data_IF_893868066875
#
_entry.id   IF_893868066875
#
_cell.length_a   1.000
_cell.length_b   1.000
_cell.length_c   1.000
_cell.angle_alpha   90.00
_cell.angle_beta   90.00
_cell.angle_gamma   90.00
#
_symmetry.space_group_name_H-M   'P 1'
#
loop_
_entity.id
_entity.type
_entity.pdbx_description
1 polymer ?
#
# COMPACT_ATOMS: atom_id res chain seq x y z
N UNK A 1 -18.00 -3.92 -6.74
CA UNK A 1 -16.41 -2.79 -6.22
C UNK A 1 -16.07 -3.45 -4.95
N UNK A 2 -14.76 -3.52 -4.76
CA UNK A 2 -14.15 -4.09 -3.70
C UNK A 2 -12.94 -2.70 -3.15
N UNK A 3 -12.95 -2.94 -2.24
CA UNK A 3 -11.91 -1.48 -1.06
C UNK A 3 -10.95 -2.40 -0.68
N UNK A 4 -9.59 -2.16 -0.88
CA UNK A 4 -8.66 -3.09 0.02
C UNK A 4 -8.11 -1.94 0.98
N UNK A 5 -7.80 -2.38 1.98
CA UNK A 5 -6.89 -1.60 3.39
C UNK A 5 -5.67 -2.45 3.24
N UNK A 6 -4.64 -2.17 2.88
CA UNK A 6 -3.35 -2.68 3.36
C UNK A 6 -2.88 -2.12 4.49
N UNK A 7 -2.75 -1.97 5.62
CA UNK A 7 -2.45 -1.50 7.80
C UNK A 7 -1.30 -2.02 7.79
N UNK A 8 -0.45 -1.13 7.86
CA UNK A 8 0.61 -1.34 8.41
C UNK A 8 1.14 -0.42 9.56
N UNK A 9 1.60 -0.92 11.05
CA UNK A 9 2.16 -0.45 12.18
C UNK A 9 3.82 -0.47 11.86
N UNK A 10 3.74 1.18 11.84
CA UNK A 10 5.47 0.94 11.45
C UNK A 10 6.01 0.93 12.61
N UNK A 11 7.78 1.47 12.83
CA UNK A 11 8.42 1.49 14.49
C UNK A 11 8.26 3.18 14.26
N UNK A 12 8.76 3.56 16.20
CA UNK A 12 8.56 4.85 16.35
C UNK A 12 9.00 5.45 15.01
N UNK A 13 8.68 6.14 14.73
CA UNK A 13 8.83 8.23 14.03
C UNK A 13 8.83 7.67 12.12
N UNK A 14 8.50 6.15 11.85
CA UNK A 14 8.67 5.88 10.31
C UNK A 14 7.27 6.16 10.11
N UNK A 15 6.27 6.06 10.55
CA UNK A 15 4.94 6.36 9.94
C UNK A 15 5.03 6.88 8.72
N UNK A 16 5.38 8.59 8.84
CA UNK A 16 5.54 9.84 7.87
C UNK A 16 6.64 9.11 6.70
N UNK A 17 7.76 8.53 7.26
CA UNK A 17 8.64 8.07 6.06
C UNK A 17 8.09 6.83 5.17
N UNK A 18 7.38 6.14 5.79
CA UNK A 18 6.33 4.96 5.14
C UNK A 18 5.51 5.77 4.52
N UNK A 19 4.76 6.62 4.60
CA UNK A 19 3.52 7.17 3.86
C UNK A 19 4.08 7.96 2.69
N UNK A 20 4.95 8.57 2.87
CA UNK A 20 5.93 9.52 1.53
C UNK A 20 6.11 8.65 0.70
N UNK A 21 7.20 7.32 1.22
CA UNK A 21 7.51 6.17 0.21
C UNK A 21 6.33 6.10 -0.53
N UNK A 22 5.23 5.14 0.23
CA UNK A 22 4.00 4.45 -0.72
C UNK A 22 2.99 5.78 -1.44
N UNK A 23 3.07 6.85 -1.48
CA UNK A 23 2.81 7.77 -1.64
C UNK A 23 3.60 8.00 -3.03
N UNK A 24 5.08 8.10 -3.31
CA UNK A 24 5.53 8.09 -4.03
C UNK A 24 5.35 6.80 -5.09
N UNK A 25 5.48 6.02 -4.40
CA UNK A 25 5.78 4.48 -5.35
C UNK A 25 4.33 4.33 -6.34
N UNK A 26 3.47 4.28 -5.11
CA UNK A 26 2.23 4.42 -6.10
C UNK A 26 1.29 5.69 -6.53
N UNK A 27 2.02 7.21 -6.99
CA UNK A 27 1.43 7.70 -7.44
C UNK A 27 0.98 7.67 -9.15
N UNK A 28 1.41 6.58 -9.76
CA UNK A 28 1.26 6.15 -10.49
C UNK A 28 -0.09 5.31 -10.58
N UNK A 29 -0.25 4.84 -9.93
CA UNK A 29 -1.42 3.44 -9.62
C UNK A 29 -2.93 4.41 -9.08
N UNK A 30 -3.73 4.26 -10.70
CA UNK A 30 -4.73 4.70 -10.76
C UNK A 30 -5.88 4.09 -9.39
N UNK A 31 -5.77 2.55 -9.04
CA UNK A 31 -6.48 2.24 -8.03
C UNK A 31 -6.17 2.72 -6.64
N UNK A 32 -5.13 3.28 -6.33
CA UNK A 32 -4.99 3.69 -5.01
C UNK A 32 -5.35 5.09 -4.79
N UNK A 33 -6.67 5.18 -3.58
CA UNK A 33 -7.29 6.00 -3.62
C UNK A 33 -6.68 7.15 -2.18
N UNK A 34 -6.13 6.54 -1.46
CA UNK A 34 -5.46 6.83 -0.49
C UNK A 34 -4.77 6.34 0.61
N UNK A 35 -3.62 7.44 0.85
CA UNK A 35 -2.70 6.95 1.88
C UNK A 35 -3.16 7.66 3.02
N UNK A 36 -3.06 7.14 4.42
CA UNK A 36 -3.83 7.27 5.73
C UNK A 36 -2.45 6.99 7.13
N UNK A 37 -2.69 8.36 7.53
CA UNK A 37 -1.92 8.05 8.85
C UNK A 37 -2.97 7.92 10.10
N UNK A 38 -3.04 7.26 11.04
CA UNK A 38 -4.21 7.35 12.31
C UNK A 38 -3.75 8.36 13.29
N UNK A 39 -4.21 9.18 13.45
CA UNK A 39 -4.12 10.25 13.82
C UNK A 39 -4.43 10.43 15.97
N UNK A 40 -5.50 9.12 16.08
CA UNK A 40 -6.13 9.37 17.07
C UNK A 40 -5.86 7.24 17.70
N UNK A 41 -6.02 7.12 16.86
CA UNK A 41 -5.83 5.10 17.12
C UNK A 41 -4.18 5.19 17.53
N UNK A 42 -3.63 3.47 17.03
CA UNK A 42 -2.56 3.22 17.18
C UNK A 42 -1.17 3.85 16.82
N UNK A 43 -0.71 4.63 17.58
CA UNK A 43 0.37 5.52 16.54
C UNK A 43 1.48 4.84 15.43
N UNK A 44 1.86 5.47 14.67
CA UNK A 44 2.61 5.06 13.48
C UNK A 44 1.48 3.64 12.49
N UNK A 45 0.81 3.90 12.91
CA UNK A 45 -0.45 3.06 11.82
C UNK A 45 -0.22 3.64 10.26
N UNK A 46 -0.27 3.31 9.23
CA UNK A 46 -0.15 3.63 8.10
C UNK A 46 -1.58 2.59 7.01
N UNK A 47 -1.88 3.08 6.45
CA UNK A 47 -3.19 2.42 5.66
C UNK A 47 -3.01 2.96 4.68
N UNK A 48 -2.57 1.98 3.13
CA UNK A 48 -3.39 2.24 2.20
C UNK A 48 -4.46 2.03 1.51
N UNK A 49 -5.37 2.62 0.97
CA UNK A 49 -6.75 2.52 0.67
C UNK A 49 -6.52 2.48 -0.90
N UNK A 50 -7.08 1.16 -1.42
CA UNK A 50 -7.03 1.22 -3.32
C UNK A 50 -8.16 0.63 -3.65
N UNK A 51 -8.99 0.78 -4.70
CA UNK A 51 -10.13 0.49 -5.52
C UNK A 51 -10.09 -0.17 -6.33
N UNK A 52 -11.21 -1.59 -6.57
CA UNK A 52 -11.03 -2.30 -7.92
C UNK A 52 -12.41 -2.51 -8.45
N UNK A 53 -12.93 -2.78 -9.30
CA UNK A 53 -14.07 -3.04 -9.74
C UNK A 53 -14.40 -4.15 -9.39
N UNK A 54 -13.75 -5.26 -8.91
CA UNK A 54 -14.12 -6.64 -8.75
C UNK A 54 -12.73 -7.36 -7.94
N UNK A 55 -13.18 -8.65 -7.27
CA UNK A 55 -11.76 -9.54 -7.22
C UNK A 55 -11.01 -9.92 -7.85
N UNK A 56 -11.47 -10.32 -9.40
CA UNK A 56 -10.59 -10.26 -10.47
C UNK A 56 -9.71 -9.31 -11.28
N UNK A 57 -10.44 -8.20 -11.00
CA UNK A 57 -9.21 -7.00 -11.46
C UNK A 57 -8.33 -7.11 -10.45
N UNK A 58 -8.85 -7.20 -8.97
CA UNK A 58 -7.43 -6.73 -7.94
C UNK A 58 -6.72 -8.18 -7.91
N UNK A 59 -6.80 -9.40 -8.47
CA UNK A 59 -6.25 -10.74 -8.63
C UNK A 59 -5.10 -10.42 -9.91
N UNK A 60 -5.77 -9.68 -10.83
CA UNK A 60 -5.44 -9.19 -12.17
C UNK A 60 -4.10 -8.21 -11.76
N UNK A 61 -4.39 -7.40 -10.87
CA UNK A 61 -3.20 -6.46 -10.34
C UNK A 61 -2.25 -6.85 -9.87
N UNK A 62 -1.68 -7.96 -9.09
CA UNK A 62 -0.84 -9.19 -8.71
C UNK A 62 0.39 -9.45 -10.04
N UNK A 63 -0.32 -9.98 -11.42
CA UNK A 63 0.01 -10.06 -12.68
C UNK A 63 1.08 -8.96 -12.68
N UNK A 64 0.63 -8.00 -12.90
CA UNK A 64 1.48 -6.63 -13.06
C UNK A 64 2.21 -6.69 -12.04
N UNK A 65 2.24 -6.24 -11.08
CA UNK A 65 3.73 -6.64 -9.79
C UNK A 65 4.74 -7.94 -10.52
N UNK A 66 4.53 -8.81 -10.84
CA UNK A 66 5.01 -9.93 -11.24
C UNK A 66 5.47 -9.58 -12.45
N UNK A 67 5.30 -8.84 -13.72
CA UNK A 67 6.22 -8.34 -14.59
C UNK A 67 6.94 -7.62 -14.28
N UNK A 68 8.41 -8.37 -14.72
CA UNK A 68 10.17 -7.81 -14.46
C UNK A 68 9.73 -6.57 -15.58
N UNK A 69 9.33 -5.29 -15.50
CA UNK A 69 9.19 -4.08 -16.42
C UNK A 69 10.75 -3.22 -15.90
N UNK A 70 11.00 -2.67 -16.62
CA UNK A 70 11.86 -1.35 -15.90
C UNK A 70 11.37 -0.54 -15.01
N UNK A 71 10.39 -0.04 -14.96
CA UNK A 71 9.07 0.78 -13.75
C UNK A 71 9.26 -0.39 -12.89
N UNK A 72 9.11 -1.69 -12.74
CA UNK A 72 8.78 -2.58 -11.94
C UNK A 72 10.08 -2.27 -11.10
N UNK A 73 11.57 -2.96 -11.63
CA UNK A 73 12.53 -2.75 -11.10
C UNK A 73 13.22 -1.48 -9.98
N UNK A 74 12.62 -0.28 -10.61
CA UNK A 74 12.52 1.08 -10.20
C UNK A 74 11.37 1.44 -8.73
N UNK A 75 10.68 0.56 -8.65
CA UNK A 75 9.66 0.44 -7.64
C UNK A 75 10.44 -0.14 -6.54
N UNK A 76 10.43 -1.64 -7.11
CA UNK A 76 11.32 -2.44 -6.39
C UNK A 76 12.85 -1.87 -5.25
N UNK A 77 13.29 -1.25 -5.94
CA UNK A 77 14.21 -0.13 -5.33
C UNK A 77 14.46 1.10 -4.22
N UNK A 78 13.07 1.64 -4.79
CA UNK A 78 12.24 2.54 -3.79
C UNK A 78 12.18 2.02 -3.18
N UNK A 79 11.04 1.02 -2.75
CA UNK A 79 10.73 0.07 -1.44
C UNK A 79 12.41 -0.91 -1.13
N UNK A 80 13.16 -0.71 -1.09
CA UNK A 80 14.33 -1.37 -0.98
C UNK A 80 14.37 -0.59 0.44
N UNK A 81 14.05 -1.84 1.98
CA UNK A 81 14.31 -1.91 2.90
C UNK A 81 13.15 -1.05 3.62
N UNK A 82 12.03 -1.01 3.28
CA UNK A 82 10.64 -0.73 3.86
C UNK A 82 10.08 -1.32 5.12
N UNK A 83 10.45 -2.60 4.68
CA UNK A 83 10.00 -3.85 5.57
C UNK A 83 10.39 -3.67 6.85
N UNK A 84 11.68 -3.00 6.83
CA UNK A 84 12.51 -2.67 8.14
C UNK A 84 11.49 -1.64 9.13
N UNK A 85 11.18 -0.89 8.14
CA UNK A 85 10.03 0.40 8.66
C UNK A 85 9.03 -0.03 9.45
N UNK A 86 8.08 -0.99 9.38
CA UNK A 86 7.62 -2.02 9.68
C UNK A 86 7.28 -2.90 10.98
N UNK A 87 6.44 -3.04 11.31
CA UNK A 87 6.23 -3.66 12.73
C UNK A 87 5.41 -5.15 12.51
N UNK A 88 4.35 -4.66 11.64
CA UNK A 88 3.17 -6.10 11.66
C UNK A 88 2.47 -5.13 10.09
N UNK A 89 1.95 -6.59 9.36
CA UNK A 89 1.03 -5.88 8.35
C UNK A 89 -0.08 -6.37 8.31
N UNK A 90 -1.01 -6.18 7.98
CA UNK A 90 -2.36 -6.80 7.38
C UNK A 90 -3.25 -6.32 6.18
N UNK A 91 -3.95 -7.00 5.46
CA UNK A 91 -4.71 -6.37 4.44
C UNK A 91 -6.19 -6.98 4.41
N UNK A 92 -7.57 -6.09 4.35
CA UNK A 92 -8.44 -6.28 4.71
C UNK A 92 -9.42 -5.97 3.12
N UNK A 93 -10.08 -6.95 2.23
CA UNK A 93 -10.93 -6.64 1.59
C UNK A 93 -12.36 -6.75 2.00
N UNK A 94 -12.81 -5.34 1.48
CA UNK A 94 -14.62 -5.09 1.77
C UNK A 94 -15.40 -4.99 0.13
N UNK A 95 -16.12 -5.96 0.56
CA UNK A 95 -17.22 -5.50 -0.65
C UNK A 95 -18.02 -4.19 -0.14
N UNK A 96 -17.99 -3.14 -1.50
CA UNK A 96 -18.91 -2.19 -1.50
C UNK A 96 -20.29 -2.45 -1.65
N UNK A 97 -21.23 -1.93 -1.29
CA UNK A 97 -22.78 -2.28 -1.25
C UNK A 97 -23.86 -0.96 -1.66
#
# INVERSE_FOLDING_TARGET
>A
MIIVHDSFICKPGNASKVAKLFKEVMSTESETEYILTDMTGPYNKVIIVSKYESLSAYEKSFEKFMQQSEEMKKMQEKMSGYHEMYLTGSREVYKVW
#
